data_IF_082068573178
#
_entry.id   IF_082068573178
#
_cell.length_a   1.000
_cell.length_b   1.000
_cell.length_c   1.000
_cell.angle_alpha   90.00
_cell.angle_beta   90.00
_cell.angle_gamma   90.00
#
_symmetry.space_group_name_H-M   'P 1'
#
loop_
_entity.id
_entity.type
_entity.pdbx_description
1 polymer ?
#
# COMPACT_ATOMS: atom_id res chain seq x y z
N UNK A 1 19.10 3.95 5.13
CA UNK A 1 17.53 4.33 5.50
C UNK A 1 16.86 5.48 6.39
N UNK A 2 15.81 5.95 5.68
CA UNK A 2 15.26 6.89 5.85
C UNK A 2 14.67 7.02 7.79
N UNK A 3 14.57 7.92 8.24
CA UNK A 3 13.88 8.15 9.38
C UNK A 3 12.32 7.80 8.79
N UNK A 4 11.83 6.58 10.07
CA UNK A 4 10.10 6.76 9.67
C UNK A 4 9.35 7.53 11.03
N UNK A 5 9.67 8.25 12.03
CA UNK A 5 9.81 8.43 13.33
C UNK A 5 9.99 9.91 13.39
N UNK A 6 9.75 11.04 12.13
CA UNK A 6 9.68 12.43 12.19
C UNK A 6 8.68 12.88 13.16
N UNK A 7 8.96 14.37 13.60
CA UNK A 7 7.76 14.58 14.18
C UNK A 7 6.53 15.77 13.45
N UNK A 8 7.53 15.29 12.27
CA UNK A 8 6.15 16.42 11.22
C UNK A 8 5.53 14.97 9.90
N UNK A 9 5.63 14.03 10.79
CA UNK A 9 5.12 12.34 9.75
C UNK A 9 6.02 12.15 8.42
N UNK A 10 5.00 11.52 7.90
CA UNK A 10 5.57 10.40 6.53
C UNK A 10 4.50 10.79 6.05
N UNK A 11 4.50 11.19 4.37
CA UNK A 11 3.99 10.52 3.58
C UNK A 11 3.78 9.38 3.03
N UNK A 12 2.27 9.19 2.65
CA UNK A 12 1.75 7.41 2.48
C UNK A 12 0.80 7.61 1.83
N UNK A 13 0.64 6.56 0.86
CA UNK A 13 0.04 6.37 -0.56
C UNK A 13 -0.78 4.58 0.16
N UNK A 14 -1.73 4.57 -0.20
CA UNK A 14 -1.96 3.44 -0.63
C UNK A 14 -2.53 2.55 -1.90
N UNK A 15 -1.91 1.69 -2.46
CA UNK A 15 -2.03 1.09 -4.00
C UNK A 15 -3.28 0.56 -3.98
N UNK A 16 -3.97 0.62 -5.04
CA UNK A 16 -5.33 -0.54 -5.27
C UNK A 16 -5.14 -0.93 -6.50
N UNK A 17 -5.99 -1.76 -6.73
CA UNK A 17 -6.83 -2.23 -8.01
C UNK A 17 -8.08 -1.82 -8.56
N UNK A 18 -7.62 -1.12 -9.88
CA UNK A 18 -9.27 -0.62 -10.65
C UNK A 18 -10.16 -1.64 -11.47
N UNK A 19 -11.37 -1.71 -11.71
CA UNK A 19 -11.84 -2.61 -12.61
C UNK A 19 -12.66 -1.40 -13.82
N UNK A 20 -12.11 -1.25 -15.04
CA UNK A 20 -12.36 -0.59 -15.93
C UNK A 20 -13.49 -0.87 -16.54
N UNK A 21 -14.66 0.60 -16.41
CA UNK A 21 -16.02 0.25 -16.51
C UNK A 21 -15.97 -0.66 -18.38
N UNK A 22 -15.72 -0.14 -19.16
CA UNK A 22 -15.71 -0.43 -20.27
C UNK A 22 -14.26 -1.55 -20.86
N UNK A 23 -13.61 -1.90 -19.92
CA UNK A 23 -12.48 -3.01 -19.91
C UNK A 23 -12.70 -4.16 -21.15
N UNK A 24 -12.04 -4.49 -22.23
CA UNK A 24 -12.20 -4.96 -23.25
C UNK A 24 -11.78 -6.81 -22.81
N UNK A 25 -11.60 -6.92 -21.50
CA UNK A 25 -11.18 -8.32 -21.04
C UNK A 25 -12.28 -9.10 -20.32
N UNK A 26 -11.52 -10.23 -20.07
CA UNK A 26 -12.48 -11.23 -19.08
C UNK A 26 -13.31 -10.85 -17.68
N UNK A 27 -13.84 -10.77 -17.34
CA UNK A 27 -14.22 -9.94 -16.26
C UNK A 27 -14.00 -11.36 -14.71
N UNK A 28 -14.33 -12.39 -14.90
CA UNK A 28 -13.76 -13.49 -13.98
C UNK A 28 -12.75 -13.82 -13.90
N UNK A 29 -11.96 -13.54 -15.01
CA UNK A 29 -10.26 -13.85 -14.89
C UNK A 29 -9.73 -12.74 -14.27
N UNK A 30 -10.57 -11.16 -14.40
CA UNK A 30 -10.30 -9.89 -13.58
C UNK A 30 -10.44 -10.35 -11.77
N UNK A 31 -11.51 -11.52 -11.62
CA UNK A 31 -12.01 -11.53 -10.64
C UNK A 31 -11.01 -12.64 -9.83
N UNK A 32 -10.66 -13.77 -10.50
CA UNK A 32 -9.65 -14.78 -10.30
C UNK A 32 -8.37 -14.06 -9.67
N UNK A 33 -7.57 -13.03 -10.86
CA UNK A 33 -6.71 -12.11 -10.37
C UNK A 33 -6.96 -11.82 -8.91
N UNK A 34 -7.85 -10.64 -8.68
CA UNK A 34 -8.18 -10.09 -8.02
C UNK A 34 -7.99 -11.60 -6.60
N UNK A 35 -8.43 -12.43 -6.57
CA UNK A 35 -8.52 -13.55 -5.54
C UNK A 35 -7.43 -13.93 -4.83
N UNK A 36 -6.86 -14.20 -6.31
CA UNK A 36 -5.12 -14.82 -6.04
C UNK A 36 -4.31 -13.60 -5.37
N UNK A 37 -4.20 -12.64 -5.84
CA UNK A 37 -3.35 -11.41 -4.88
C UNK A 37 -3.68 -11.36 -3.56
N UNK A 38 -4.96 -11.55 -3.07
CA UNK A 38 -5.64 -11.21 -2.06
C UNK A 38 -5.33 -12.35 -0.82
N UNK A 39 -4.79 -13.80 -1.68
CA UNK A 39 -4.48 -14.75 -1.21
C UNK A 39 -3.81 -14.50 0.41
N UNK A 40 -3.95 -14.92 1.45
CA UNK A 40 -2.66 -14.26 2.80
C UNK A 40 -1.40 -15.05 2.51
N UNK A 41 -1.16 -15.76 1.93
CA UNK A 41 -0.19 -16.53 1.38
C UNK A 41 1.25 -15.55 0.56
N UNK A 42 0.17 -14.12 -0.24
CA UNK A 42 1.25 -12.88 -0.72
C UNK A 42 1.43 -12.00 0.04
N UNK A 43 0.87 -12.14 1.54
CA UNK A 43 1.47 -11.02 2.31
C UNK A 43 2.99 -10.94 2.61
N UNK A 44 3.30 -12.63 3.22
CA UNK A 44 4.92 -13.07 2.80
C UNK A 44 5.77 -12.72 1.91
N UNK A 45 5.60 -13.25 0.62
CA UNK A 45 6.36 -12.60 -0.64
C UNK A 45 6.23 -11.09 -0.42
N UNK A 46 5.02 -10.18 -0.66
CA UNK A 46 4.76 -8.75 -0.58
C UNK A 46 5.94 -8.20 0.67
N UNK A 47 5.76 -8.69 2.16
CA UNK A 47 6.59 -8.07 3.02
C UNK A 47 8.14 -8.46 2.65
N UNK A 48 8.44 -9.80 2.69
CA UNK A 48 9.95 -10.12 3.04
C UNK A 48 10.49 -9.42 1.61
N UNK A 49 9.78 -9.84 0.58
CA UNK A 49 10.55 -9.15 -0.96
C UNK A 49 10.91 -8.26 -1.53
N UNK A 50 9.96 -7.48 -1.16
CA UNK A 50 9.42 -6.30 -1.87
C UNK A 50 9.29 -5.52 -0.91
N UNK A 51 8.81 -5.56 0.41
CA UNK A 51 9.21 -4.47 2.05
C UNK A 51 7.65 -3.99 1.74
N UNK A 52 6.68 -4.66 0.91
CA UNK A 52 5.47 -3.38 1.14
C UNK A 52 4.93 -4.47 1.87
N UNK A 53 3.41 -3.55 2.93
CA UNK A 53 2.64 -4.03 3.73
C UNK A 53 1.54 -4.07 2.87
N UNK A 54 0.64 -5.06 3.32
CA UNK A 54 -0.58 -5.89 2.64
C UNK A 54 -1.33 -5.36 3.57
N UNK A 55 -2.68 -4.96 2.92
CA UNK A 55 -3.95 -4.75 3.39
C UNK A 55 -4.73 -5.69 4.20
N UNK A 56 -4.09 -7.12 3.74
CA UNK A 56 -4.80 -8.43 3.77
C UNK A 56 -4.35 -8.43 5.66
N UNK A 57 -5.01 -8.26 6.22
CA UNK A 57 -4.95 -9.00 7.94
C UNK A 57 -4.53 -10.07 8.01
N UNK A 58 -5.28 -11.07 7.92
CA UNK A 58 -5.31 -12.52 7.95
C UNK A 58 -3.79 -12.94 7.24
N UNK A 59 -3.11 -11.88 5.86
CA UNK A 59 -2.05 -12.38 5.72
C UNK A 59 -0.60 -11.42 6.33
N UNK A 60 -0.88 -10.28 6.85
CA UNK A 60 -0.06 -10.24 7.86
C UNK A 60 0.02 -10.54 8.99
N UNK A 61 -0.86 -11.26 9.53
CA UNK A 61 -0.90 -12.17 10.83
C UNK A 61 0.06 -13.63 10.47
N UNK A 62 0.20 -13.77 9.40
CA UNK A 62 0.99 -14.80 9.06
C UNK A 62 2.60 -14.75 8.09
N UNK A 63 2.76 -13.30 8.71
CA UNK A 63 4.07 -13.52 8.36
C UNK A 63 4.72 -13.03 9.91
N UNK A 64 6.44 -13.72 9.46
CA UNK A 64 7.13 -13.66 10.92
C UNK A 64 7.37 -12.60 10.87
N UNK A 65 7.12 -11.98 12.77
CA UNK A 65 7.52 -11.14 13.70
C UNK A 65 8.89 -9.97 13.40
N UNK A 66 9.88 -11.08 13.04
CA UNK A 66 10.95 -10.29 12.77
C UNK A 66 11.24 -9.87 11.30
N UNK A 67 10.86 -10.55 10.37
CA UNK A 67 10.22 -9.62 9.02
C UNK A 67 9.05 -8.57 9.23
N UNK A 68 8.13 -8.58 10.11
CA UNK A 68 7.59 -7.46 10.06
C UNK A 68 8.30 -6.29 10.87
N UNK A 69 9.18 -6.68 11.92
CA UNK A 69 9.83 -5.55 12.66
C UNK A 69 11.05 -4.89 11.88
N UNK A 70 11.64 -5.99 10.71
CA UNK A 70 12.96 -5.43 9.92
C UNK A 70 12.23 -4.36 9.02
N UNK A 71 10.61 -4.60 8.49
CA UNK A 71 10.50 -4.04 7.31
C UNK A 71 9.72 -2.42 7.95
N UNK A 72 9.29 -2.73 9.38
CA UNK A 72 8.42 -2.00 9.83
C UNK A 72 6.98 -1.93 9.84
N UNK A 73 6.43 -3.01 10.12
CA UNK A 73 5.51 -3.22 10.26
C UNK A 73 4.48 -3.81 11.06
N UNK A 74 5.75 -4.20 12.44
CA UNK A 74 5.32 -4.96 13.53
C UNK A 74 4.20 -4.03 14.40
N UNK A 75 4.43 -2.37 14.13
CA UNK A 75 3.18 -1.66 15.23
C UNK A 75 2.95 -0.97 13.78
N UNK A 76 2.00 -1.32 13.19
CA UNK A 76 0.87 -1.00 12.27
C UNK A 76 0.12 0.56 12.47
N UNK A 77 -0.06 0.44 13.77
CA UNK A 77 -1.06 1.51 14.52
C UNK A 77 0.02 2.98 14.83
N UNK A 78 0.76 2.28 15.36
CA UNK A 78 2.22 3.74 15.62
C UNK A 78 2.86 3.96 14.00
N UNK A 79 2.28 2.98 13.15
CA UNK A 79 2.89 3.64 11.11
C UNK A 79 1.91 4.71 11.11
N UNK A 80 0.50 4.26 11.77
CA UNK A 80 -0.59 5.38 10.26
C UNK A 80 -0.55 6.31 11.68
N UNK A 81 -0.21 6.32 12.95
CA UNK A 81 -0.59 7.67 13.81
C UNK A 81 0.09 8.95 13.30
N UNK A 82 1.05 8.90 12.72
CA UNK A 82 1.83 10.76 11.90
C UNK A 82 1.74 10.24 10.32
N UNK A 83 1.17 9.37 9.79
CA UNK A 83 0.83 9.40 8.60
C UNK A 83 0.02 10.21 7.70
N UNK A 84 0.69 11.64 6.77
CA UNK A 84 -0.30 12.19 5.81
C UNK A 84 -0.50 11.01 4.83
N UNK A 85 -1.63 10.62 4.74
CA UNK A 85 -1.80 10.21 3.54
C UNK A 85 -2.29 10.98 2.27
N UNK A 86 -1.80 10.26 1.13
CA UNK A 86 -1.83 11.25 0.04
C UNK A 86 -3.48 11.89 -0.35
N UNK A 87 -3.78 12.87 -0.66
CA UNK A 87 -5.43 13.22 -1.20
C UNK A 87 -5.07 13.39 -2.69
N UNK A 88 -6.73 13.13 -3.48
CA UNK A 88 -6.42 13.68 -4.67
C UNK A 88 -6.85 15.29 -4.61
N UNK A 89 -6.13 16.01 -4.92
CA UNK A 89 -5.48 17.34 -5.13
C UNK A 89 -6.37 18.03 -6.40
N UNK A 90 -7.12 19.22 -5.78
CA UNK A 90 -7.85 20.08 -6.90
C UNK A 90 -7.20 20.14 -8.31
N UNK A 91 -7.54 20.33 -9.45
CA UNK A 91 -7.20 20.23 -10.60
C UNK A 91 -5.97 21.95 -10.87
N UNK A 92 -6.70 22.96 -10.37
CA UNK A 92 -5.93 24.25 -10.60
C UNK A 92 -4.75 24.12 -9.85
N UNK A 93 -4.43 23.49 -8.52
CA UNK A 93 -3.29 23.00 -7.56
C UNK A 93 -1.92 21.92 -8.32
N UNK A 94 -2.97 21.17 -8.76
CA UNK A 94 -1.98 19.73 -9.60
C UNK A 94 -1.09 20.71 -11.01
N UNK A 95 -2.15 21.48 -11.55
CA UNK A 95 -1.32 22.36 -12.52
C UNK A 95 -0.31 23.06 -12.01
N UNK A 96 -0.54 23.97 -11.34
CA UNK A 96 0.37 24.60 -10.72
C UNK A 96 1.83 24.02 -10.59
N UNK A 97 1.51 22.85 -9.40
CA UNK A 97 2.60 22.10 -9.17
C UNK A 97 3.59 21.19 -10.52
N UNK A 98 2.65 21.23 -11.37
CA UNK A 98 3.40 20.30 -12.80
C UNK A 98 4.63 21.51 -13.68
N UNK A 99 3.78 22.48 -13.08
CA UNK A 99 4.65 23.83 -14.00
C UNK A 99 6.12 24.29 -13.13
N UNK A 100 5.78 23.90 -11.88
CA UNK A 100 7.19 24.15 -11.18
C UNK A 100 8.37 23.13 -10.84
N UNK A 101 7.94 22.18 -11.53
CA UNK A 101 8.48 20.76 -11.28
C UNK A 101 8.43 20.03 -12.11
#
# INVERSE_FOLDING_TARGET
>A
KSKKDTAEGISTWVCGYVLFKDAPGNIDKAYDYLNAVNDPEIAKVLVKDWGYGQANAKGMAGVDQAVLKEKGYDDVQKFVDKTLFQQPLPSDLKLKMIAEF
#
